data_IF_807509730204
#
_entry.id   IF_807509730204
#
_cell.length_a   1.000
_cell.length_b   1.000
_cell.length_c   1.000
_cell.angle_alpha   90.00
_cell.angle_beta   90.00
_cell.angle_gamma   90.00
#
_symmetry.space_group_name_H-M   'P 1'
#
loop_
_entity.id
_entity.type
_entity.pdbx_description
1 polymer ?
#
# COMPACT_ATOMS: atom_id res chain seq x y z
N UNK A 1 1.83 10.65 21.33
CA UNK A 1 1.79 10.34 21.60
C UNK A 1 2.10 10.73 19.88
N UNK A 2 2.44 10.93 19.23
CA UNK A 2 2.27 10.92 17.77
C UNK A 2 3.48 11.27 17.21
N UNK A 3 3.82 11.53 18.12
CA UNK A 3 5.53 12.46 18.03
C UNK A 3 6.33 11.96 17.31
N UNK A 4 6.05 10.13 17.17
CA UNK A 4 7.08 9.41 16.91
C UNK A 4 7.18 9.29 15.19
N UNK A 5 5.93 9.94 14.52
CA UNK A 5 5.49 10.12 13.25
C UNK A 5 5.91 11.71 12.43
N UNK A 6 5.91 11.75 13.58
CA UNK A 6 6.39 13.74 13.48
C UNK A 6 7.73 13.71 13.34
N UNK A 7 8.40 13.20 14.16
CA UNK A 7 9.82 13.31 14.12
C UNK A 7 10.64 12.46 13.10
N UNK A 8 9.62 11.65 12.13
CA UNK A 8 10.72 10.63 11.35
C UNK A 8 9.84 11.05 10.01
N UNK A 9 9.03 12.00 10.39
CA UNK A 9 8.86 13.07 8.40
C UNK A 9 9.90 14.24 8.61
N UNK A 10 11.01 14.29 9.15
CA UNK A 10 11.84 15.49 9.03
C UNK A 10 12.65 14.64 8.10
N UNK A 11 13.23 15.58 7.33
CA UNK A 11 14.00 15.97 6.22
C UNK A 11 15.24 14.92 6.37
N UNK A 12 15.90 15.04 7.41
CA UNK A 12 17.11 14.76 7.76
C UNK A 12 17.30 13.36 8.42
N UNK A 13 16.26 12.94 8.73
CA UNK A 13 16.34 11.55 9.55
C UNK A 13 16.83 10.23 9.04
N UNK A 14 18.01 9.75 9.51
CA UNK A 14 18.16 8.39 8.50
C UNK A 14 16.96 7.81 8.30
N UNK A 15 15.84 7.46 9.40
CA UNK A 15 15.37 6.62 9.20
C UNK A 15 14.49 7.22 7.91
N UNK A 16 13.68 8.14 7.93
CA UNK A 16 13.03 9.01 6.93
C UNK A 16 13.20 7.74 5.67
N UNK A 17 14.55 8.37 5.63
CA UNK A 17 14.93 8.24 3.84
C UNK A 17 14.91 6.12 4.08
N UNK A 18 15.55 5.53 4.96
CA UNK A 18 15.08 4.15 5.02
C UNK A 18 13.94 3.74 4.59
N UNK A 19 12.22 4.38 5.23
CA UNK A 19 11.18 3.94 5.28
C UNK A 19 10.92 4.59 3.22
N UNK A 20 11.34 5.58 3.08
CA UNK A 20 11.51 6.09 1.98
C UNK A 20 11.58 5.05 0.62
N UNK A 21 12.52 4.55 0.81
CA UNK A 21 13.88 4.07 -0.49
C UNK A 21 12.62 2.75 -0.11
N UNK A 22 12.24 1.64 1.04
CA UNK A 22 11.78 0.86 1.16
C UNK A 22 10.09 0.76 0.61
N UNK A 23 9.48 1.71 0.33
CA UNK A 23 8.01 2.37 0.33
C UNK A 23 8.26 2.48 -1.45
N UNK A 24 9.56 3.22 -2.29
CA UNK A 24 9.49 2.99 -3.43
C UNK A 24 9.57 1.52 -4.13
N UNK A 25 10.12 0.84 -3.69
CA UNK A 25 10.84 -0.27 -3.99
C UNK A 25 9.07 -1.17 -3.82
N UNK A 26 8.24 -0.93 -3.04
CA UNK A 26 7.26 -1.83 -2.75
C UNK A 26 6.24 -1.42 -4.17
N UNK A 27 6.39 -0.35 -4.31
CA UNK A 27 4.93 0.28 -5.36
C UNK A 27 6.04 0.03 -6.57
N UNK A 28 7.05 -0.15 -6.88
CA UNK A 28 7.73 -0.53 -7.73
C UNK A 28 7.63 -2.00 -8.37
N UNK A 29 7.86 -2.83 -7.57
CA UNK A 29 7.31 -4.21 -7.20
C UNK A 29 5.90 -4.37 -7.97
N UNK A 30 4.54 -3.63 -6.85
CA UNK A 30 3.39 -3.75 -6.94
C UNK A 30 3.36 -3.37 -8.81
N UNK A 31 3.35 -2.32 -9.57
CA UNK A 31 3.92 -1.86 -10.96
C UNK A 31 3.72 -3.14 -11.67
N UNK A 32 5.10 -3.59 -11.23
CA UNK A 32 5.48 -4.60 -11.94
C UNK A 32 4.37 -5.62 -12.05
N UNK A 33 4.08 -6.29 -10.82
CA UNK A 33 3.00 -7.06 -11.14
C UNK A 33 1.61 -6.78 -11.85
N UNK A 34 1.54 -5.82 -11.51
CA UNK A 34 0.22 -5.47 -12.23
C UNK A 34 0.05 -5.33 -13.27
N UNK A 35 1.28 -4.79 -14.00
CA UNK A 35 1.98 -5.51 -15.60
C UNK A 35 1.71 -6.21 -15.99
N UNK A 36 2.44 -7.70 -15.29
CA UNK A 36 2.16 -8.63 -15.61
C UNK A 36 1.03 -9.46 -15.43
N UNK A 37 0.17 -9.14 -14.35
CA UNK A 37 -1.06 -9.52 -14.42
C UNK A 37 -2.32 -9.24 -15.87
N UNK A 38 -1.97 -7.93 -16.60
CA UNK A 38 -2.00 -7.60 -17.55
C UNK A 38 -3.33 -6.57 -17.52
N UNK A 39 -3.22 -6.32 -16.08
CA UNK A 39 -4.19 -5.03 -15.75
C UNK A 39 -4.12 -3.62 -16.15
N UNK A 40 -5.39 -3.29 -16.82
CA UNK A 40 -5.92 -2.40 -17.00
C UNK A 40 -5.52 -0.98 -16.28
N UNK A 41 -4.72 -0.09 -16.68
CA UNK A 41 -4.56 0.98 -15.86
C UNK A 41 -3.55 0.36 -14.84
N UNK A 42 -2.81 -0.21 -15.29
CA UNK A 42 -1.76 -0.90 -14.17
C UNK A 42 -1.14 -0.12 -12.84
N UNK A 43 -1.11 1.14 -13.53
CA UNK A 43 -0.19 1.96 -12.47
C UNK A 43 -0.81 2.38 -11.64
N UNK A 44 -2.08 3.10 -11.94
CA UNK A 44 -3.42 3.31 -11.03
C UNK A 44 -3.64 2.02 -10.13
N UNK A 45 -3.51 1.00 -10.74
CA UNK A 45 -4.05 -0.25 -9.73
C UNK A 45 -3.21 -0.49 -8.51
N UNK A 46 -1.52 0.01 -8.87
CA UNK A 46 -0.37 -0.88 -7.93
C UNK A 46 -0.70 0.97 -6.88
N UNK A 47 -0.78 1.86 -7.57
CA UNK A 47 -1.19 2.58 -5.99
C UNK A 47 -2.13 2.82 -5.37
N UNK A 48 -3.26 2.34 -5.89
CA UNK A 48 -4.32 1.76 -5.31
C UNK A 48 -4.42 0.34 -3.72
N UNK A 49 -3.54 -0.53 -4.53
CA UNK A 49 -3.30 -1.41 -3.95
C UNK A 49 -2.13 -1.30 -3.05
N UNK A 50 -1.28 -0.56 -3.19
CA UNK A 50 -0.06 0.35 -2.31
C UNK A 50 -1.09 1.22 -1.14
N UNK A 51 -1.75 1.83 -1.19
CA UNK A 51 -2.62 2.79 0.08
C UNK A 51 -3.07 1.91 0.65
N UNK A 52 -3.77 1.11 0.19
CA UNK A 52 -4.96 -0.17 0.66
C UNK A 52 -3.72 -0.67 1.70
N UNK A 53 -2.81 -1.11 1.19
CA UNK A 53 -1.77 -2.14 2.27
C UNK A 53 -1.16 -1.17 3.35
N UNK A 54 -0.96 -0.13 2.89
CA UNK A 54 -0.59 0.85 3.90
C UNK A 54 -1.56 1.29 5.09
N UNK A 55 -2.93 1.43 5.08
CA UNK A 55 -3.92 1.45 5.59
C UNK A 55 -4.30 0.59 6.19
N UNK A 56 -3.96 -0.89 6.17
CA UNK A 56 -4.22 -1.95 6.25
C UNK A 56 -3.41 -2.23 7.58
N UNK A 57 -1.73 -1.60 7.05
CA UNK A 57 -0.70 -1.37 8.31
C UNK A 57 -1.44 -0.64 9.50
N UNK A 58 -1.36 0.31 10.06
CA UNK A 58 -1.64 1.11 10.88
C UNK A 58 -2.75 0.63 11.24
N UNK A 59 -4.18 0.40 10.47
CA UNK A 59 -5.26 -0.26 10.97
C UNK A 59 -5.00 -1.68 12.42
N UNK A 60 -3.83 -2.32 11.95
CA UNK A 60 -3.67 -3.21 12.32
C UNK A 60 -3.43 -3.04 13.76
N UNK A 61 -2.42 -2.01 13.85
CA UNK A 61 -1.50 -1.44 15.13
C UNK A 61 -2.29 -0.32 15.84
N UNK A 62 -3.95 -0.04 15.50
CA UNK A 62 -4.74 0.61 15.55
C UNK A 62 -6.09 0.14 16.88
N UNK A 63 -6.17 0.37 18.05
CA UNK A 63 -7.12 -0.40 18.73
C UNK A 63 -8.65 0.43 18.19
N UNK A 64 -9.37 -0.56 17.88
CA UNK A 64 -10.73 -0.26 17.26
C UNK A 64 -10.97 -0.25 15.66
N UNK A 65 -9.52 -0.47 15.04
CA UNK A 65 -9.25 -1.09 13.94
C UNK A 65 -9.35 -1.76 12.81
N UNK A 66 -9.04 -2.85 14.11
CA UNK A 66 -8.14 -4.55 13.63
C UNK A 66 -9.10 -4.83 12.62
N UNK A 67 -10.63 -4.84 12.63
CA UNK A 67 -11.46 -5.81 12.08
C UNK A 67 -11.23 -5.45 10.44
N UNK A 68 -11.28 -4.11 10.35
CA UNK A 68 -11.34 -3.31 9.00
C UNK A 68 -9.94 -3.45 8.46
N UNK A 69 -8.69 -3.71 8.98
CA UNK A 69 -7.67 -4.37 8.15
C UNK A 69 -7.61 -5.92 7.99
N UNK A 70 -8.77 -6.81 8.50
CA UNK A 70 -8.85 -8.14 8.01
C UNK A 70 -9.35 -8.28 6.59
N UNK A 71 -9.84 -7.28 6.14
CA UNK A 71 -10.71 -7.02 5.14
C UNK A 71 -9.71 -6.53 3.83
N UNK A 72 -8.27 -6.22 4.02
CA UNK A 72 -7.49 -6.00 3.15
C UNK A 72 -7.39 -6.49 1.83
N UNK A 73 -7.43 -8.07 1.84
CA UNK A 73 -6.88 -9.02 0.89
C UNK A 73 -8.31 -8.98 0.09
N UNK A 74 -9.69 -9.16 0.59
CA UNK A 74 -11.22 -9.48 -0.10
C UNK A 74 -11.16 -7.54 -0.84
N UNK A 75 -10.87 -6.46 -0.13
CA UNK A 75 -10.49 -5.49 -1.08
C UNK A 75 -9.36 -5.30 -1.85
N UNK A 76 -8.58 -5.84 -2.13
CA UNK A 76 -7.46 -5.75 -2.87
C UNK A 76 -8.02 -6.74 -3.77
N UNK A 77 -8.35 -8.25 -3.64
CA UNK A 77 -9.12 -8.65 -4.60
C UNK A 77 -10.26 -7.87 -5.62
N UNK A 78 -10.94 -7.17 -4.94
CA UNK A 78 -12.30 -6.22 -5.39
C UNK A 78 -11.16 -5.49 -6.70
N UNK A 79 -10.44 -4.50 -6.12
CA UNK A 79 -9.56 -3.90 -7.11
C UNK A 79 -9.02 -4.67 -8.31
N UNK A 80 -8.11 -5.65 -7.89
CA UNK A 80 -7.23 -6.39 -9.00
C UNK A 80 -8.70 -7.24 -10.18
N UNK A 81 -9.52 -7.58 -9.42
CA UNK A 81 -10.79 -8.29 -10.82
C UNK A 81 -11.57 -6.92 -11.46
N UNK A 82 -11.84 -5.76 -10.75
CA UNK A 82 -12.24 -4.69 -11.41
C UNK A 82 -11.53 -4.09 -12.93
N UNK A 83 -9.97 -4.81 -12.99
CA UNK A 83 -8.68 -4.01 -14.11
C UNK A 83 -8.55 -5.90 -14.77
N UNK A 84 -9.09 -6.74 -14.41
CA UNK A 84 -8.69 -7.50 -15.31
C UNK A 84 -9.09 -8.09 -16.66
N UNK A 85 -8.41 -8.02 -17.52
CA UNK A 85 -9.48 -8.61 -19.13
C UNK A 85 -10.73 -9.90 -18.25
N UNK A 86 -11.99 -8.91 -18.97
CA UNK A 86 -12.74 -9.76 -18.98
C UNK A 86 -12.58 -11.56 -19.67
N UNK A 87 -13.42 -12.95 -18.98
CA UNK A 87 -12.65 -14.16 -19.72
C UNK A 87 -13.34 -14.58 -20.99
#
# INVERSE_FOLDING_TARGET
MANAAVEITERDHPARKVIETHKAKLRARLAELCVRMGARESGLLADQLFLLMEGAQVSTHTPGARGAASNVARAANALIDARLPVP
#
